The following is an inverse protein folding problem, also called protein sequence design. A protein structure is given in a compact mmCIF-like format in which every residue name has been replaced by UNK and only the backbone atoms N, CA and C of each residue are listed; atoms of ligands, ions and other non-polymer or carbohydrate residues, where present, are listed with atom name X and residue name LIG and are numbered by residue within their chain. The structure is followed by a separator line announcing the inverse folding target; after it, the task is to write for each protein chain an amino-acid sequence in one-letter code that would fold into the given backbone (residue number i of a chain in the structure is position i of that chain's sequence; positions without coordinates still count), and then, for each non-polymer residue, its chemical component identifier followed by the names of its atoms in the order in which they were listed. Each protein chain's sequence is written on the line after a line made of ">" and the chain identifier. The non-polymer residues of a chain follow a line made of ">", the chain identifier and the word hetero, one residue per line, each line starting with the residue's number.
data_IF_907193737904
#
_entry.id   IF_907193737904
#
_cell.length_a   1.000
_cell.length_b   1.000
_cell.length_c   1.000
_cell.angle_alpha   90.00
_cell.angle_beta   90.00
_cell.angle_gamma   90.00
#
_symmetry.space_group_name_H-M   'P 1'
#
loop_
_entity.id
_entity.type
_entity.pdbx_description
1 polymer ?
#
# COMPACT_ATOMS: atom_id res chain seq x y z
N UNK A 1 -5.56 -27.97 2.88
CA UNK A 1 -5.27 -26.65 2.74
C UNK A 1 -4.23 -26.48 1.46
N UNK A 2 -3.56 -27.04 1.45
CA UNK A 2 -2.37 -27.03 0.31
C UNK A 2 -2.82 -26.78 -1.69
N UNK A 3 -4.33 -27.48 -1.53
CA UNK A 3 -4.72 -27.82 -2.87
C UNK A 3 -5.72 -26.38 -3.33
N UNK A 4 -6.16 -25.47 -2.12
CA UNK A 4 -6.66 -24.51 -2.14
C UNK A 4 -6.02 -23.32 -2.67
N UNK A 5 -4.30 -23.37 -1.98
CA UNK A 5 -3.29 -22.29 -2.65
C UNK A 5 -3.28 -22.49 -4.25
N UNK A 6 -3.06 -23.16 -4.66
CA UNK A 6 -2.58 -23.77 -5.95
C UNK A 6 -4.15 -23.32 -7.34
N UNK A 7 -5.35 -23.63 -6.51
CA UNK A 7 -6.31 -22.75 -8.09
C UNK A 7 -6.77 -21.54 -7.38
N UNK A 8 -6.28 -20.85 -6.11
CA UNK A 8 -6.23 -19.27 -6.29
C UNK A 8 -4.74 -18.92 -7.48
N UNK A 9 -3.87 -19.77 -7.20
CA UNK A 9 -2.90 -18.96 -7.56
C UNK A 9 -2.84 -19.65 -9.44
N UNK A 10 -3.62 -20.21 -9.85
CA UNK A 10 -4.40 -20.33 -11.29
C UNK A 10 -5.35 -19.18 -11.76
N UNK A 11 -5.93 -19.20 -10.81
CA UNK A 11 -7.48 -18.28 -11.29
C UNK A 11 -6.20 -16.74 -11.52
N UNK A 12 -5.78 -16.37 -11.14
CA UNK A 12 -5.18 -15.12 -11.53
C UNK A 12 -3.93 -15.15 -12.62
N UNK A 13 -3.29 -16.17 -13.01
CA UNK A 13 -2.32 -16.21 -14.17
C UNK A 13 -2.92 -16.39 -15.64
N UNK A 14 -4.22 -16.33 -15.98
CA UNK A 14 -4.76 -16.13 -17.37
C UNK A 14 -4.06 -15.65 -18.23
N UNK A 15 -3.02 -15.00 -18.30
CA UNK A 15 -2.42 -14.76 -19.36
C UNK A 15 -3.09 -15.05 -20.56
N UNK A 16 -4.63 -13.89 -20.69
CA UNK A 16 -5.10 -12.88 -22.07
C UNK A 16 -3.60 -11.94 -23.16
N UNK A 17 -3.17 -13.18 -23.79
CA UNK A 17 -2.05 -12.83 -24.69
C UNK A 17 -2.67 -11.06 -26.09
N UNK A 18 -3.29 -9.97 -25.22
CA UNK A 18 -4.27 -8.94 -25.85
C UNK A 18 -3.30 -7.89 -26.26
N UNK A 19 -2.29 -8.54 -27.13
CA UNK A 19 -1.51 -7.68 -27.58
C UNK A 19 -0.57 -6.97 -27.02
N UNK A 20 -0.51 -7.33 -25.74
CA UNK A 20 0.82 -7.04 -24.84
C UNK A 20 1.62 -8.06 -24.63
N UNK A 21 3.12 -7.51 -24.81
CA UNK A 21 4.45 -7.72 -24.39
C UNK A 21 5.30 -8.20 -23.41
N UNK A 22 5.37 -8.92 -21.92
CA UNK A 22 5.84 -9.09 -21.03
C UNK A 22 7.30 -9.08 -21.50
N UNK A 23 7.69 -7.86 -20.63
CA UNK A 23 8.93 -7.40 -20.68
C UNK A 23 9.77 -7.32 -19.29
N UNK A 24 8.71 -7.56 -18.19
CA UNK A 24 9.96 -7.75 -17.17
C UNK A 24 8.94 -7.87 -16.07
N UNK A 25 9.81 -8.31 -14.60
CA UNK A 25 8.74 -8.61 -13.41
C UNK A 25 9.34 -8.52 -12.36
N UNK A 26 9.13 -7.09 -11.34
CA UNK A 26 9.72 -6.69 -9.99
C UNK A 26 9.10 -7.73 -9.05
N UNK A 27 10.10 -8.65 -8.69
CA UNK A 27 9.94 -9.37 -7.26
C UNK A 27 10.33 -8.78 -6.33
N UNK A 28 9.54 -7.94 -5.41
CA UNK A 28 9.66 -7.41 -4.35
C UNK A 28 10.18 -7.85 -2.87
N UNK A 29 9.89 -9.07 -3.04
CA UNK A 29 10.08 -10.36 -1.93
C UNK A 29 11.30 -11.13 -1.90
N UNK A 30 12.19 -11.01 -3.01
CA UNK A 30 13.73 -11.34 -3.69
C UNK A 30 14.91 -10.44 -3.26
N UNK A 31 14.46 -9.00 -3.45
CA UNK A 31 15.30 -7.82 -3.36
C UNK A 31 16.24 -7.24 -2.16
N UNK A 32 17.04 -7.62 -2.01
CA UNK A 32 17.23 -7.34 -0.93
C UNK A 32 17.43 -5.82 -0.33
N UNK A 33 17.42 -4.76 -1.90
CA UNK A 33 17.44 -3.41 -1.82
C UNK A 33 15.72 -2.98 -1.44
N UNK A 34 15.21 -3.89 -2.17
CA UNK A 34 14.03 -3.62 -1.84
C UNK A 34 13.32 -3.40 -0.27
N UNK A 35 13.58 -4.69 0.48
CA UNK A 35 13.72 -4.92 1.57
C UNK A 35 14.65 -4.02 2.83
N UNK A 36 15.71 -3.37 2.00
CA UNK A 36 16.11 -2.02 2.92
C UNK A 36 15.55 -0.73 3.03
N UNK A 37 15.31 -0.59 1.34
CA UNK A 37 14.38 0.25 1.28
C UNK A 37 12.85 0.86 2.20
N UNK A 38 12.14 -0.19 1.88
CA UNK A 38 11.16 -0.67 3.12
C UNK A 38 11.35 -0.41 4.22
N UNK A 39 12.48 -1.16 4.86
CA UNK A 39 12.59 -0.78 6.04
C UNK A 39 13.21 0.64 6.80
N UNK A 40 14.05 0.83 5.76
CA UNK A 40 14.68 2.52 5.62
C UNK A 40 13.91 3.74 5.80
N UNK A 41 12.35 3.21 4.87
CA UNK A 41 10.96 4.16 4.76
C UNK A 41 10.23 4.03 6.17
N UNK A 42 10.61 3.38 6.31
CA UNK A 42 9.58 2.79 7.92
C UNK A 42 10.32 3.54 9.11
N UNK A 43 11.86 3.15 9.06
CA UNK A 43 12.08 3.62 10.28
C UNK A 43 12.74 5.14 9.98
N UNK A 44 12.33 5.63 9.14
CA UNK A 44 12.79 7.36 8.75
C UNK A 44 11.25 8.01 9.36
N UNK A 45 10.37 7.50 8.92
CA UNK A 45 8.79 7.62 9.02
C UNK A 45 8.73 7.75 10.48
N UNK A 46 9.23 6.72 11.19
CA UNK A 46 8.93 6.79 12.68
C UNK A 46 9.36 7.65 13.54
N UNK A 47 10.80 7.54 12.96
CA UNK A 47 11.33 8.84 13.36
C UNK A 47 11.38 9.81 14.10
N UNK A 48 10.82 10.75 12.34
CA UNK A 48 10.01 11.32 12.17
C UNK A 48 9.02 12.03 13.22
N UNK A 49 7.99 11.00 12.95
CA UNK A 49 6.89 10.86 13.74
C UNK A 49 6.82 10.88 15.32
N UNK A 50 8.00 10.07 15.33
CA UNK A 50 8.28 10.55 17.31
C UNK A 50 8.86 11.45 17.92
N UNK A 51 9.76 12.43 16.39
CA UNK A 51 10.25 13.73 17.34
C UNK A 51 8.87 14.81 16.76
N UNK A 52 7.81 14.91 16.12
CA UNK A 52 6.97 15.78 15.63
C UNK A 52 6.46 15.06 17.16
N UNK A 53 5.76 14.33 17.69
CA UNK A 53 5.23 13.97 18.92
C UNK A 53 5.58 14.22 20.23
N UNK A 54 7.15 14.52 20.33
CA UNK A 54 7.38 14.70 21.88
C UNK A 54 7.32 16.55 21.54
N UNK A 55 8.02 16.94 20.17
CA UNK A 55 7.94 18.26 20.31
C UNK A 55 6.78 19.00 20.52
N UNK A 56 5.70 18.23 20.01
CA UNK A 56 4.47 18.48 19.91
C UNK A 56 3.70 18.61 22.25
N UNK A 57 4.44 18.06 22.96
CA UNK A 57 3.97 17.71 24.54
C UNK A 57 2.52 17.03 24.25
N UNK A 58 1.97 16.67 23.44
CA UNK A 58 1.00 15.58 23.02
C UNK A 58 1.09 14.60 23.81
N UNK A 59 2.04 14.35 24.69
CA UNK A 59 2.44 12.90 25.73
C UNK A 59 1.33 12.96 27.36
N UNK A 60 0.12 12.68 26.82
CA UNK A 60 -1.06 12.61 28.11
C UNK A 60 -0.97 11.08 28.52
N UNK A 61 -1.21 11.17 29.62
CA UNK A 61 -1.34 9.83 30.60
C UNK A 61 -2.36 9.08 30.80
N UNK A 62 -2.72 8.16 30.00
CA UNK A 62 -3.83 7.35 29.84
C UNK A 62 -3.57 5.83 29.08
N UNK A 63 -3.44 4.76 29.91
CA UNK A 63 -3.16 3.43 29.72
C UNK A 63 -4.44 3.06 28.95
N UNK A 64 -5.29 3.51 28.77
CA UNK A 64 -6.77 3.77 27.99
C UNK A 64 -6.52 3.70 26.57
N UNK A 65 -5.13 4.00 26.28
CA UNK A 65 -5.00 4.74 24.68
C UNK A 65 -3.99 3.41 23.91
N UNK A 66 -4.10 2.11 24.76
CA UNK A 66 -3.21 1.53 23.70
C UNK A 66 -4.16 0.10 23.21
N UNK A 67 -5.72 0.42 23.65
CA UNK A 67 -6.51 -0.50 22.51
C UNK A 67 -6.89 0.13 21.72
N UNK A 68 -7.14 1.85 21.98
CA UNK A 68 -7.50 2.63 20.52
C UNK A 68 -6.68 2.43 19.57
N UNK A 69 -5.02 2.57 20.27
CA UNK A 69 -3.95 2.45 19.22
C UNK A 69 -3.94 1.56 18.15
N UNK A 70 -4.59 -0.25 19.00
CA UNK A 70 -4.72 -1.65 18.67
C UNK A 70 -5.62 -1.65 17.39
N UNK A 71 -7.17 -1.02 17.74
CA UNK A 71 -8.41 -1.22 16.94
C UNK A 71 -7.70 -0.13 15.67
N UNK A 72 -7.46 1.65 15.74
CA UNK A 72 -7.30 1.88 15.13
C UNK A 72 -6.07 1.26 14.03
N UNK A 73 -4.90 0.95 14.53
CA UNK A 73 -4.07 0.14 13.38
C UNK A 73 -4.51 -1.12 12.76
N UNK A 74 -5.46 -1.97 13.10
CA UNK A 74 -6.19 -2.90 12.48
C UNK A 74 -7.45 -2.17 11.41
N UNK A 75 -7.97 -1.27 11.86
CA UNK A 75 -9.03 -0.54 10.99
C UNK A 75 -8.23 0.75 9.98
N UNK A 76 -6.80 0.99 10.04
CA UNK A 76 -6.73 1.49 9.64
C UNK A 76 -5.59 1.08 7.99
N UNK A 77 -5.36 -0.44 8.50
CA UNK A 77 -5.05 -1.43 7.38
C UNK A 77 -6.00 -2.25 6.81
N UNK A 78 -7.13 -2.39 6.95
CA UNK A 78 -8.41 -2.85 6.06
C UNK A 78 -8.46 -1.08 5.34
N UNK A 79 -8.78 0.03 5.69
CA UNK A 79 -9.18 1.18 5.11
C UNK A 79 -7.80 1.22 4.09
N UNK A 80 -6.78 1.23 4.29
CA UNK A 80 -5.66 1.66 3.18
C UNK A 80 -5.77 0.21 2.24
N UNK A 81 -6.27 -1.02 1.91
CA UNK A 81 -6.31 -1.76 1.33
C UNK A 81 -7.45 -1.56 0.41
N UNK A 82 -8.24 -1.31 1.29
CA UNK A 82 -10.03 -0.77 0.33
C UNK A 82 -9.45 0.41 -0.29
N UNK A 83 -9.04 0.97 -0.09
CA UNK A 83 -8.67 2.65 -1.12
C UNK A 83 -7.80 1.83 -2.09
N UNK A 84 -6.80 1.28 -2.40
CA UNK A 84 -6.30 0.36 -3.21
C UNK A 84 -7.15 -0.35 -4.12
N UNK A 85 -8.01 -0.98 -3.47
CA UNK A 85 -9.10 -1.82 -4.09
C UNK A 85 -10.53 -0.93 -5.27
N UNK A 86 -10.22 0.11 -4.80
CA UNK A 86 -11.16 1.09 -4.99
C UNK A 86 -10.93 1.50 -6.53
N UNK A 87 -9.92 2.07 -6.41
CA UNK A 87 -8.66 2.69 -7.22
C UNK A 87 -8.48 1.39 -8.50
N UNK A 88 -8.22 0.39 -8.04
CA UNK A 88 -7.84 -0.32 -9.06
C UNK A 88 -9.33 -0.76 -10.24
N UNK A 89 -10.30 -0.41 -9.42
CA UNK A 89 -12.04 -0.98 -9.40
C UNK A 89 -12.35 0.20 -10.56
N UNK A 90 -12.52 1.55 -10.26
CA UNK A 90 -12.43 2.64 -10.82
C UNK A 90 -11.91 2.33 -12.48
N UNK A 91 -10.31 1.83 -12.24
CA UNK A 91 -9.55 2.24 -13.47
C UNK A 91 -9.73 0.44 -14.38
N UNK A 92 -10.17 -0.40 -13.64
CA UNK A 92 -10.52 -1.79 -14.05
C UNK A 92 -11.93 -2.38 -14.40
N UNK A 93 -12.42 -3.08 -14.99
CA UNK A 93 -13.59 -3.89 -14.80
C UNK A 93 -13.48 -5.45 -14.83
N UNK A 94 -11.80 -5.87 -14.50
CA UNK A 94 -11.73 -7.43 -14.10
C UNK A 94 -11.81 -7.30 -12.87
N UNK A 95 -12.04 -8.99 -12.31
CA UNK A 95 -11.78 -8.97 -11.13
C UNK A 95 -10.69 -9.20 -10.48
N UNK A 96 -10.63 -8.60 -9.50
CA UNK A 96 -9.98 -8.04 -8.41
C UNK A 96 -9.01 -9.62 -7.15
N UNK A 97 -7.88 -9.78 -7.20
CA UNK A 97 -7.69 -10.73 -6.13
C UNK A 97 -7.06 -10.07 -5.05
N UNK A 98 -7.59 -11.11 -3.68
CA UNK A 98 -7.08 -10.53 -2.39
C UNK A 98 -5.91 -11.94 -2.03
N UNK A 99 -4.92 -11.22 -1.75
CA UNK A 99 -3.89 -12.29 -1.19
C UNK A 99 -4.09 -11.65 0.18
N UNK A 100 -4.40 -12.99 0.99
CA UNK A 100 -4.27 -12.82 2.65
C UNK A 100 -2.28 -13.87 2.91
N UNK A 101 -1.86 -13.30 3.05
CA UNK A 101 -0.36 -14.06 3.26
C UNK A 101 0.38 -13.08 4.99
N UNK A 102 -0.52 -13.87 6.10
CA UNK A 102 0.15 -13.50 7.24
C UNK A 102 1.82 -12.89 7.74
N UNK A 103 2.07 -12.02 7.50
CA UNK A 103 1.46 -10.52 8.18
C UNK A 103 0.71 -9.59 7.48
N UNK A 104 0.91 -10.01 5.67
CA UNK A 104 0.63 -8.59 5.03
C UNK A 104 -0.74 -9.01 4.47
N UNK A 105 -1.83 -8.69 4.11
CA UNK A 105 -2.71 -8.53 3.01
C UNK A 105 -2.23 -7.24 1.62
N UNK A 106 -2.38 -7.86 0.49
CA UNK A 106 -2.34 -7.45 -0.74
C UNK A 106 -3.40 -7.57 -1.09
N UNK A 107 -3.05 -6.54 -2.54
CA UNK A 107 -4.86 -6.44 -3.20
C UNK A 107 -3.86 -7.16 -4.53
N UNK A 108 -4.40 -7.31 -5.75
CA UNK A 108 -3.96 -7.50 -6.87
C UNK A 108 -5.43 -7.07 -7.85
N UNK A 109 -4.84 -7.41 -9.23
CA UNK A 109 -5.41 -7.36 -10.47
C UNK A 109 -5.40 -7.96 -11.62
N UNK A 110 -5.78 -8.61 -12.48
CA UNK A 110 -5.60 -9.25 -13.82
C UNK A 110 -5.55 -7.78 -14.96
N UNK A 111 -5.93 -6.68 -14.55
CA UNK A 111 -5.49 -6.13 -15.40
C UNK A 111 -4.55 -5.38 -15.70
N UNK A 112 -4.19 -4.54 -16.99
CA UNK A 112 -2.98 -3.92 -16.87
C UNK A 112 -3.45 -2.48 -16.92
N UNK A 113 -2.39 -1.90 -16.03
CA UNK A 113 -2.62 -0.20 -15.51
C UNK A 113 -1.66 0.52 -16.57
N UNK A 114 -1.81 1.43 -16.87
CA UNK A 114 -1.37 2.42 -17.57
C UNK A 114 -0.05 2.79 -16.51
N UNK A 115 0.94 3.28 -16.60
CA UNK A 115 2.40 4.26 -15.35
C UNK A 115 1.16 4.80 -14.64
N UNK A 116 0.33 5.73 -14.96
CA UNK A 116 0.03 7.00 -14.38
C UNK A 116 -1.80 6.56 -13.72
N UNK A 117 -1.90 5.16 -13.69
CA UNK A 117 -3.03 4.92 -13.58
C UNK A 117 -2.65 4.23 -12.58
N UNK A 118 -1.48 3.35 -12.33
CA UNK A 118 -0.79 2.50 -11.46
C UNK A 118 -0.06 3.16 -9.96
N UNK A 119 0.62 4.66 -10.82
CA UNK A 119 0.58 5.34 -9.71
C UNK A 119 -0.44 6.23 -9.05
N UNK A 120 -1.06 6.39 -9.31
CA UNK A 120 -2.68 7.09 -8.56
C UNK A 120 -3.06 5.54 -7.30
N UNK A 121 -2.93 4.43 -8.55
CA UNK A 121 -3.26 3.41 -7.28
C UNK A 121 -2.62 3.16 -6.30
N UNK A 122 -1.27 3.31 -6.52
CA UNK A 122 -0.34 2.74 -5.56
C UNK A 122 0.08 4.02 -4.01
N UNK A 123 -0.37 5.30 -4.74
CA UNK A 123 -0.25 6.54 -3.71
C UNK A 123 -1.38 6.92 -2.94
N UNK A 124 -3.03 5.78 -3.53
CA UNK A 124 -4.20 6.98 -3.61
C UNK A 124 -4.24 6.89 -1.83
N UNK A 125 -3.69 5.84 -1.21
CA UNK A 125 -4.17 5.67 0.32
C UNK A 125 -3.41 6.23 1.40
N UNK A 126 -2.09 6.51 0.86
CA UNK A 126 -1.26 7.94 1.51
C UNK A 126 -1.59 8.72 1.49
N UNK A 127 -2.08 9.11 0.18
CA UNK A 127 -2.20 11.06 0.54
C UNK A 127 -4.07 10.97 0.69
N UNK A 128 -4.91 10.08 0.63
CA UNK A 128 -6.21 10.36 0.92
C UNK A 128 -6.38 10.07 2.56
N UNK A 129 -5.84 9.04 3.13
CA UNK A 129 -5.51 9.03 4.69
C UNK A 129 -4.54 9.77 5.38
N UNK A 130 -3.99 10.18 4.61
CA UNK A 130 -3.12 11.53 5.08
C UNK A 130 -3.72 12.96 5.41
N UNK A 131 -4.26 13.08 4.36
CA UNK A 131 -5.44 14.56 4.40
C UNK A 131 -6.66 13.97 5.14
N UNK A 132 -6.91 13.10 5.42
CA UNK A 132 -8.33 12.07 6.65
C UNK A 132 -7.21 12.51 7.96
N UNK A 133 -6.55 11.84 8.21
CA UNK A 133 -6.13 12.19 9.56
C UNK A 133 -5.34 13.44 9.88
N UNK A 134 -4.85 13.94 9.01
CA UNK A 134 -4.60 15.44 9.32
C UNK A 134 -5.74 16.34 10.04
N UNK A 135 -6.18 16.26 8.84
CA UNK A 135 -7.75 16.90 9.00
C UNK A 135 -8.29 16.70 10.43
N UNK A 136 -8.78 15.43 10.42
CA UNK A 136 -9.01 15.15 11.84
C UNK A 136 -8.35 14.88 13.05
N UNK A 137 -7.42 15.09 12.77
CA UNK A 137 -5.74 15.84 14.36
C UNK A 137 -6.24 17.59 14.11
N UNK A 138 -6.87 18.27 13.10
CA UNK A 138 -6.80 19.42 13.27
C UNK A 138 -8.69 19.98 14.01
N UNK A 139 -9.25 18.95 13.70
CA UNK A 139 -11.00 19.12 14.19
C UNK A 139 -11.00 18.28 15.54
N UNK A 140 -10.66 17.27 15.70
CA UNK A 140 -11.12 16.24 16.83
C UNK A 140 -10.63 16.74 18.60
N UNK A 141 -11.50 16.69 18.83
CA UNK A 141 -10.99 17.13 20.69
C UNK A 141 -9.60 16.33 21.29
N UNK A 142 -8.84 16.80 22.13
CA UNK A 142 -7.08 16.59 22.55
C UNK A 142 -6.79 15.18 22.84
N UNK A 143 -7.92 14.79 23.62
CA UNK A 143 -8.25 13.29 23.50
C UNK A 143 -8.09 12.10 22.73
N UNK A 144 -8.27 12.05 21.76
CA UNK A 144 -7.88 11.78 20.35
C UNK A 144 -6.86 12.11 19.34
N UNK A 145 -6.33 13.18 19.75
CA UNK A 145 -5.06 13.62 19.13
C UNK A 145 -3.70 12.77 18.87
N UNK A 146 -3.28 11.95 20.28
CA UNK A 146 -2.39 10.94 20.62
C UNK A 146 -2.51 10.11 19.22
N UNK A 147 -3.58 9.89 19.34
CA UNK A 147 -4.16 7.93 18.53
C UNK A 147 -3.74 8.59 17.02
N UNK A 148 -4.51 9.66 16.61
CA UNK A 148 -4.63 10.32 15.42
C UNK A 148 -3.35 10.35 14.43
N UNK A 149 -2.69 11.01 15.52
CA UNK A 149 -0.86 11.15 15.47
C UNK A 149 -0.13 10.35 15.30
N UNK A 150 -0.28 8.94 16.08
CA UNK A 150 0.48 7.53 15.10
C UNK A 150 -0.40 6.76 14.15
N UNK A 151 -1.85 6.94 13.98
CA UNK A 151 -1.99 6.44 12.63
C UNK A 151 -1.78 7.27 11.39
N UNK A 152 -1.51 8.90 11.27
CA UNK A 152 -0.95 9.69 10.29
C UNK A 152 0.38 9.09 10.32
N UNK A 153 1.52 8.78 10.99
CA UNK A 153 2.89 8.22 11.10
C UNK A 153 2.22 7.06 10.65
N UNK A 154 1.80 6.20 10.85
CA UNK A 154 1.80 4.41 10.23
C UNK A 154 1.16 4.48 8.85
N UNK A 155 0.45 5.76 8.65
CA UNK A 155 0.05 5.74 6.95
C UNK A 155 1.59 6.21 6.36
N UNK A 156 1.94 6.87 6.47
CA UNK A 156 3.78 7.03 5.98
C UNK A 156 4.37 5.99 6.19
N UNK A 157 4.75 5.45 6.82
CA UNK A 157 5.58 4.31 7.57
C UNK A 157 5.25 3.22 6.86
N UNK A 158 3.98 3.00 6.94
CA UNK A 158 3.09 1.55 6.38
C UNK A 158 3.14 1.56 4.76
N UNK A 159 3.61 2.79 3.86
CA UNK A 159 3.44 2.40 2.81
C UNK A 159 4.78 2.28 2.10
N UNK A 160 5.62 2.42 2.89
CA UNK A 160 7.10 1.76 2.18
C UNK A 160 7.12 1.27 0.95
N UNK A 161 6.09 0.09 0.61
CA UNK A 161 6.05 -0.77 -0.68
C UNK A 161 5.34 0.18 -1.78
N UNK A 162 4.24 1.07 -1.27
CA UNK A 162 3.84 1.91 -2.69
C UNK A 162 4.60 2.76 -3.12
N UNK A 163 5.68 3.44 -1.99
CA UNK A 163 6.63 4.03 -2.81
C UNK A 163 8.04 3.47 -3.33
N UNK A 164 8.27 2.13 -3.25
CA UNK A 164 8.98 1.87 -3.95
C UNK A 164 8.39 1.06 -5.31
N UNK A 165 6.98 0.95 -5.44
CA UNK A 165 6.39 0.34 -6.55
C UNK A 165 6.78 1.67 -7.60
N UNK A 166 6.29 2.67 -6.87
CA UNK A 166 6.49 3.96 -7.79
C UNK A 166 7.94 4.42 -8.40
N UNK A 167 8.87 4.33 -7.39
CA UNK A 167 10.44 4.29 -7.55
C UNK A 167 10.85 3.55 -8.41
N UNK A 168 10.66 2.26 -8.42
CA UNK A 168 10.95 1.46 -9.52
C UNK A 168 10.06 1.53 -10.91
N UNK A 169 9.31 2.14 -11.11
CA UNK A 169 8.24 2.01 -12.14
C UNK A 169 9.23 3.99 -13.01
N UNK A 170 9.98 4.22 -12.33
CA UNK A 170 10.81 5.82 -13.15
C UNK A 170 11.49 5.07 -13.95
N UNK A 171 12.02 4.06 -13.86
CA UNK A 171 12.76 2.94 -14.76
C UNK A 171 12.14 2.89 -16.24
N UNK A 172 10.69 3.11 -16.38
CA UNK A 172 9.94 2.44 -17.29
C UNK A 172 8.98 3.74 -18.17
N UNK A 173 9.28 3.82 -19.71
CA UNK A 173 8.17 5.31 -20.35
C UNK A 173 6.84 4.86 -20.15
N UNK A 174 6.57 6.14 -20.43
CA UNK A 174 4.82 6.38 -20.36
C UNK A 174 4.20 5.40 -21.17
N UNK A 175 4.50 4.82 -21.98
CA UNK A 175 3.60 3.35 -22.60
C UNK A 175 3.83 2.17 -22.09
N UNK A 176 4.52 1.69 -20.84
CA UNK A 176 4.43 1.24 -20.55
C UNK A 176 3.46 0.57 -19.65
N UNK A 177 2.90 -0.61 -19.41
CA UNK A 177 1.98 -1.31 -18.25
C UNK A 177 2.31 -1.83 -17.64
N UNK A 178 1.52 -2.25 -16.03
CA UNK A 178 1.73 -2.59 -15.24
C UNK A 178 0.64 -3.29 -14.56
N UNK A 179 0.58 -4.95 -14.62
CA UNK A 179 -0.12 -5.51 -13.72
C UNK A 179 0.11 -5.97 -12.30
N UNK A 180 -0.21 -5.69 -11.03
CA UNK A 180 0.16 -6.18 -9.91
C UNK A 180 -0.72 -7.62 -9.52
N UNK A 181 -0.41 -8.43 -9.33
CA UNK A 181 -1.22 -10.02 -8.81
C UNK A 181 -1.03 -10.39 -7.18
N UNK A 182 -0.91 -9.23 -6.34
CA UNK A 182 -0.58 -9.24 -5.32
C UNK A 182 0.44 -10.17 -4.61
N UNK A 183 1.60 -10.75 -5.12
CA UNK A 183 2.62 -11.42 -5.60
C UNK A 183 4.00 -10.62 -6.62
N UNK A 184 3.57 -10.18 -7.37
CA UNK A 184 4.81 -9.55 -8.32
C UNK A 184 3.95 -8.47 -8.68
N UNK A 185 4.57 -7.42 -9.59
CA UNK A 185 4.13 -6.76 -10.73
C UNK A 185 5.00 -7.09 -11.86
N UNK A 186 4.17 -7.47 -12.76
CA UNK A 186 4.47 -7.60 -14.23
C UNK A 186 4.60 -6.48 -15.27
N UNK A 187 5.05 -6.16 -15.87
CA UNK A 187 5.50 -5.52 -16.49
C UNK A 187 5.33 -5.74 -18.42
N UNK A 188 4.61 -4.53 -18.65
CA UNK A 188 4.04 -5.07 -20.30
C UNK A 188 4.43 -3.97 -21.13
N UNK A 189 4.04 -4.23 -22.46
CA UNK A 189 4.81 -2.85 -23.53
C UNK A 189 3.28 -3.71 -24.29
N UNK A 190 2.86 -2.36 -24.86
CA UNK A 190 1.92 -2.92 -26.38
C UNK A 190 2.54 -3.25 -27.45
N UNK A 191 2.45 -4.11 -28.50
CA UNK A 191 3.08 -5.00 -29.43
C UNK A 191 2.69 -3.96 -30.32
#
# INVERSE_FOLDING_TARGET
>A
LHLLSRRQRQMCIRDRDNGFRKIGVIDYQKSKYANLFIIGSFVLSISVGAIIIVLSDSTSNNILKGQWILLGCLCYIIIHESVHLIFMKIFSKERLCLSLKFPTISVGSNSKFSKRQFIIIALAPVVILGVVLALLITFCSESYKFVLSILLILNFAGSGGDYLQVFEMRKYSMDTFFQDNSIETSIYKKK
#
